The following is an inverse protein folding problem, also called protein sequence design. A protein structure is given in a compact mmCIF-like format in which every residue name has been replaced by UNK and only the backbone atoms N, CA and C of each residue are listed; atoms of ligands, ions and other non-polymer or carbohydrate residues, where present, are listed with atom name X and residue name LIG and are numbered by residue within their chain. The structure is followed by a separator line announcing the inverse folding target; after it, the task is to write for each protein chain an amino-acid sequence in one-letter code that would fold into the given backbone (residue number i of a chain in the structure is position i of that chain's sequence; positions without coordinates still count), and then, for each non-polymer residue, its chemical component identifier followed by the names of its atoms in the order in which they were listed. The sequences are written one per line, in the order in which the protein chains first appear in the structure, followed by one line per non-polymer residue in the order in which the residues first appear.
data_IF_818357143077
#
_entry.id   IF_818357143077
#
_cell.length_a   1.000
_cell.length_b   1.000
_cell.length_c   1.000
_cell.angle_alpha   90.00
_cell.angle_beta   90.00
_cell.angle_gamma   90.00
#
_symmetry.space_group_name_H-M   'P 1'
#
loop_
_entity.id
_entity.type
_entity.pdbx_description
1 polymer ?
#
# COMPACT_ATOMS: atom_id res chain seq x y z
N UNK A 1 -2.02 -6.76 -19.67
CA UNK A 1 -3.00 -5.89 -20.01
C UNK A 1 -2.85 -4.91 -19.06
N UNK A 2 -4.87 -3.93 -19.23
CA UNK A 2 -4.84 -2.53 -18.11
C UNK A 2 -5.26 -2.97 -17.06
N UNK A 3 -5.15 -2.68 -16.31
CA UNK A 3 -6.29 -3.12 -14.78
C UNK A 3 -7.53 -2.10 -15.20
N UNK A 4 -8.90 -2.74 -14.85
CA UNK A 4 -9.48 -1.81 -15.31
C UNK A 4 -9.87 -1.52 -13.82
N UNK A 5 -11.19 -0.15 -13.48
CA UNK A 5 -11.88 0.00 -12.77
C UNK A 5 -12.23 -0.67 -11.69
N UNK A 6 -13.14 -1.96 -12.19
CA UNK A 6 -13.27 -3.33 -11.48
C UNK A 6 -12.50 -3.64 -10.56
N UNK A 7 -11.13 -4.16 -11.34
CA UNK A 7 -10.01 -4.66 -11.03
C UNK A 7 -9.56 -3.92 -9.84
N UNK A 8 -9.02 -2.67 -9.57
CA UNK A 8 -9.03 -1.61 -8.71
C UNK A 8 -9.73 -1.53 -7.35
N UNK A 9 -10.96 -1.49 -7.60
CA UNK A 9 -12.34 -1.46 -6.53
C UNK A 9 -11.57 -2.74 -5.98
N UNK A 10 -11.73 -4.09 -6.71
CA UNK A 10 -11.57 -5.45 -6.36
C UNK A 10 -10.56 -5.52 -5.01
N UNK A 11 -9.23 -4.87 -6.02
CA UNK A 11 -7.93 -4.90 -4.98
C UNK A 11 -8.18 -3.70 -3.70
N UNK A 12 -8.88 -2.89 -3.41
CA UNK A 12 -9.08 -1.97 -2.39
C UNK A 12 -9.97 -2.88 -1.58
N UNK A 13 -10.82 -3.56 -1.91
CA UNK A 13 -11.53 -4.83 -0.89
C UNK A 13 -10.70 -5.72 -0.53
N UNK A 14 -9.67 -6.11 -1.48
CA UNK A 14 -8.80 -7.03 -0.71
C UNK A 14 -7.61 -6.49 -0.04
N UNK A 15 -7.31 -5.48 -0.29
CA UNK A 15 -6.62 -4.81 1.10
C UNK A 15 -7.37 -4.69 1.97
N UNK A 16 -8.45 -4.61 2.22
CA UNK A 16 -9.58 -3.98 3.50
C UNK A 16 -9.72 -5.51 4.44
N UNK A 17 -9.81 -6.14 3.44
CA UNK A 17 -10.52 -7.84 4.13
C UNK A 17 -8.65 -8.13 4.57
N UNK A 18 -7.41 -8.54 4.01
CA UNK A 18 -6.36 -8.22 4.39
C UNK A 18 -5.63 -7.80 5.66
N UNK A 19 -5.89 -6.38 5.95
CA UNK A 19 -6.45 -5.80 6.76
C UNK A 19 -7.26 -6.30 8.07
N UNK A 20 -8.48 -6.32 8.17
CA UNK A 20 -9.40 -7.00 9.33
C UNK A 20 -8.75 -7.89 9.37
N UNK A 21 -8.23 -9.06 8.58
CA UNK A 21 -7.82 -10.21 9.21
C UNK A 21 -6.23 -10.54 10.25
N UNK A 22 -5.23 -9.46 9.90
CA UNK A 22 -4.05 -9.06 10.22
C UNK A 22 -4.51 -8.00 11.34
N UNK A 23 -5.10 -7.25 11.23
CA UNK A 23 -5.81 -6.58 12.65
C UNK A 23 -5.17 -6.57 14.01
N UNK A 24 -5.37 -7.88 14.49
CA UNK A 24 -4.69 -8.15 16.03
C UNK A 24 -3.25 -7.69 15.65
N UNK A 25 -2.80 -8.65 14.83
CA UNK A 25 -1.20 -8.71 14.63
C UNK A 25 -0.31 -7.53 14.19
N UNK A 26 -1.35 -6.62 13.52
CA UNK A 26 -0.28 -5.55 12.96
C UNK A 26 -0.70 -4.71 14.39
N UNK A 27 -1.67 -4.68 15.39
CA UNK A 27 -1.71 -4.17 16.28
C UNK A 27 -0.67 -4.56 17.94
N UNK A 28 -0.56 -5.68 17.38
CA UNK A 28 0.73 -6.50 18.27
C UNK A 28 2.02 -6.06 18.31
N UNK A 29 2.12 -5.56 17.38
CA UNK A 29 3.73 -5.34 16.26
C UNK A 29 3.98 -3.75 16.82
N UNK A 30 2.81 -3.40 17.04
CA UNK A 30 2.35 -1.56 17.21
C UNK A 30 3.18 -1.57 18.60
N UNK A 31 2.23 -2.44 19.36
CA UNK A 31 2.41 -2.64 20.66
C UNK A 31 3.83 -2.57 21.09
N UNK A 32 4.61 -3.34 20.27
CA UNK A 32 6.59 -3.67 20.77
C UNK A 32 6.58 -2.04 20.86
N UNK A 33 6.35 -1.13 19.37
CA UNK A 33 7.32 0.13 19.73
C UNK A 33 6.57 1.13 19.18
N UNK A 34 5.16 1.37 19.76
CA UNK A 34 4.63 2.20 19.40
C UNK A 34 3.53 2.75 20.60
N UNK A 35 1.99 2.97 19.86
CA UNK A 35 1.21 3.01 20.87
C UNK A 35 -0.44 1.82 20.45
N UNK A 36 0.00 0.80 19.83
CA UNK A 36 -0.94 -0.49 20.04
C UNK A 36 -2.33 0.31 19.31
N UNK A 37 -2.43 0.88 18.32
CA UNK A 37 -3.77 1.29 17.68
C UNK A 37 -3.02 1.02 15.94
N UNK A 38 -1.99 0.76 15.09
CA UNK A 38 -2.27 0.87 13.83
C UNK A 38 -3.04 -0.26 13.25
N UNK A 39 -3.37 -1.26 13.78
CA UNK A 39 -4.39 -2.32 13.08
C UNK A 39 -5.60 -1.75 13.33
N UNK A 40 -6.29 -1.49 14.64
CA UNK A 40 -7.64 -0.95 14.72
C UNK A 40 -7.73 0.18 14.23
N UNK A 41 -6.37 1.54 13.79
CA UNK A 41 -7.26 2.57 13.03
C UNK A 41 -7.31 2.12 11.71
N UNK A 42 -5.90 1.36 11.41
CA UNK A 42 -5.91 0.88 9.78
C UNK A 42 -7.40 -0.04 9.30
N UNK A 43 -7.87 -1.13 10.16
CA UNK A 43 -9.35 -1.27 10.27
C UNK A 43 -10.26 -0.42 10.17
N UNK A 44 -10.47 0.30 10.66
CA UNK A 44 -11.57 1.60 11.15
C UNK A 44 -11.48 2.39 9.67
N UNK A 45 -10.71 2.64 9.07
CA UNK A 45 -10.10 3.39 8.00
C UNK A 45 -10.85 2.83 6.72
N UNK A 46 -10.15 1.25 6.60
CA UNK A 46 -10.70 0.56 5.32
C UNK A 46 -12.24 0.33 5.63
N UNK A 47 -12.82 0.12 6.89
CA UNK A 47 -14.45 -0.12 6.86
C UNK A 47 -14.99 0.90 6.28
N UNK A 48 -14.68 1.97 6.48
CA UNK A 48 -15.02 3.55 6.06
C UNK A 48 -15.20 3.43 4.57
N UNK A 49 -13.98 3.60 3.76
CA UNK A 49 -13.75 2.90 2.24
C UNK A 49 -14.63 1.98 1.89
N UNK A 50 -15.04 1.07 2.47
CA UNK A 50 -16.22 -0.33 2.36
C UNK A 50 -17.23 0.55 1.83
N UNK A 51 -17.87 1.28 3.23
CA UNK A 51 -18.95 2.19 3.48
C UNK A 51 -18.99 3.02 1.95
N UNK A 52 -18.08 3.90 2.21
CA UNK A 52 -18.14 4.95 0.70
C UNK A 52 -18.27 3.93 -0.59
N UNK A 53 -17.70 2.82 -1.08
CA UNK A 53 -17.58 2.01 -2.34
C UNK A 53 -19.40 1.08 -2.13
N UNK A 54 -19.70 1.19 -1.52
CA UNK A 54 -21.15 0.05 -1.32
C UNK A 54 -22.28 0.64 -2.77
N UNK A 55 -22.16 2.09 -2.54
CA UNK A 55 -22.89 2.55 -3.68
C UNK A 55 -22.36 2.08 -5.20
N UNK A 56 -21.32 1.53 -5.60
CA UNK A 56 -20.86 1.34 -7.08
C UNK A 56 -19.94 2.93 -6.92
N UNK A 57 -18.45 2.99 -7.04
CA UNK A 57 -17.59 3.58 -7.00
C UNK A 57 -18.17 4.42 -8.91
N UNK A 58 -18.34 5.83 -9.08
CA UNK A 58 -18.84 6.19 -10.39
C UNK A 58 -17.31 6.94 -10.65
N UNK A 59 -16.99 6.94 -12.24
CA UNK A 59 -16.02 7.92 -12.55
C UNK A 59 -14.64 7.00 -13.42
N UNK A 60 -13.71 7.82 -13.41
CA UNK A 60 -12.30 6.92 -13.33
C UNK A 60 -11.40 6.10 -12.34
N UNK A 61 -10.40 5.43 -12.42
CA UNK A 61 -10.09 4.95 -11.56
C UNK A 61 -9.11 6.15 -10.68
N UNK A 62 -8.62 7.08 -10.81
CA UNK A 62 -7.87 8.44 -10.05
C UNK A 62 -9.12 8.27 -9.33
N UNK A 63 -10.76 8.82 -9.84
CA UNK A 63 -11.43 9.50 -8.61
C UNK A 63 -11.25 7.81 -7.50
N UNK A 64 -11.67 7.11 -8.21
CA UNK A 64 -11.60 5.57 -7.08
C UNK A 64 -10.43 5.96 -6.13
N UNK A 65 -9.48 6.27 -6.13
CA UNK A 65 -8.39 6.26 -5.56
C UNK A 65 -7.84 7.62 -4.91
N UNK A 66 -8.96 8.39 -5.28
CA UNK A 66 -9.03 9.65 -4.45
C UNK A 66 -9.82 9.74 -2.92
N UNK A 67 -11.04 9.35 -3.49
CA UNK A 67 -12.27 8.37 -2.85
C UNK A 67 -11.41 7.49 -1.37
N UNK A 68 -10.81 7.03 -2.00
CA UNK A 68 -10.44 6.06 -0.76
C UNK A 68 -9.28 7.12 -0.15
N UNK A 69 -8.56 7.34 -0.72
CA UNK A 69 -7.13 8.40 0.39
C UNK A 69 -7.98 9.52 1.15
N UNK A 70 -9.14 10.17 0.69
CA UNK A 70 -10.01 10.65 1.27
C UNK A 70 -10.82 10.53 2.50
N UNK A 71 -11.05 9.63 2.23
CA UNK A 71 -11.67 8.88 3.47
C UNK A 71 -10.48 7.96 4.68
N UNK A 72 -9.48 7.96 4.49
CA UNK A 72 -8.71 7.47 4.73
C UNK A 72 -7.96 8.33 5.73
N UNK A 73 -7.62 9.76 5.02
CA UNK A 73 -7.17 11.44 5.96
C UNK A 73 -8.37 11.33 6.69
N UNK A 74 -9.32 11.33 7.06
CA UNK A 74 -10.80 11.22 7.55
C UNK A 74 -10.68 10.49 8.56
N UNK A 75 -10.43 9.20 8.94
CA UNK A 75 -11.06 8.18 9.51
C UNK A 75 -9.99 7.61 10.17
N UNK A 76 -8.85 7.44 9.70
CA UNK A 76 -7.73 6.94 10.08
C UNK A 76 -6.86 7.48 11.46
N UNK A 77 -6.78 7.35 12.24
CA UNK A 77 -6.00 7.80 13.36
C UNK A 77 -4.28 8.03 13.25
N UNK A 78 -3.72 8.95 14.40
CA UNK A 78 -2.84 8.55 13.88
C UNK A 78 -1.77 9.19 12.66
N UNK A 79 -0.54 8.74 12.41
CA UNK A 79 0.28 8.77 11.66
C UNK A 79 -0.09 7.91 10.43
N UNK A 80 -1.00 6.84 10.38
CA UNK A 80 -1.23 6.33 9.21
C UNK A 80 -2.27 7.06 8.33
N UNK A 81 -3.37 7.62 8.78
CA UNK A 81 -4.10 8.75 7.70
C UNK A 81 -4.08 9.23 6.75
N UNK A 82 -2.72 10.41 7.66
CA UNK A 82 -2.15 11.14 6.86
C UNK A 82 -1.47 10.59 5.22
N UNK A 83 -0.86 9.21 5.68
CA UNK A 83 0.26 9.16 5.05
C UNK A 83 -0.37 7.95 3.82
N UNK A 84 -1.44 7.37 4.61
CA UNK A 84 -1.87 6.01 3.77
C UNK A 84 -3.07 6.89 2.59
N UNK A 85 -3.48 8.27 3.29
CA UNK A 85 -4.68 9.03 2.66
C UNK A 85 -3.55 9.98 1.54
N UNK A 86 -2.14 10.29 1.53
CA UNK A 86 -0.97 10.86 0.61
C UNK A 86 -1.02 9.94 -0.32
N UNK A 87 -0.87 8.84 -0.14
CA UNK A 87 -0.54 7.33 -0.61
C UNK A 87 -1.51 7.39 -2.28
N UNK A 88 -2.95 7.44 -1.83
CA UNK A 88 -3.94 7.12 -2.49
C UNK A 88 -4.27 8.41 -3.23
N UNK A 89 -4.37 9.72 -2.71
CA UNK A 89 -4.50 10.70 -3.50
C UNK A 89 -3.35 11.18 -4.05
N UNK A 90 -1.92 10.59 -4.51
CA UNK A 90 -1.04 10.99 -5.58
C UNK A 90 -1.58 9.66 -5.94
N UNK A 91 -1.45 8.56 -5.76
CA UNK A 91 -1.96 7.64 -6.96
C UNK A 91 -3.17 8.30 -7.70
N UNK A 92 -3.83 8.66 -7.42
CA UNK A 92 -5.48 9.31 -7.69
C UNK A 92 -5.06 10.29 -8.84
N UNK A 93 -4.16 10.95 -8.54
CA UNK A 93 -3.58 12.24 -8.89
C UNK A 93 -2.95 11.79 -10.73
N UNK A 94 -1.97 10.94 -10.53
CA UNK A 94 -1.43 10.39 -11.50
C UNK A 94 -2.12 9.58 -12.13
N UNK A 95 -3.44 9.08 -11.87
CA UNK A 95 -4.37 7.96 -12.58
C UNK A 95 -5.53 8.72 -13.20
N UNK A 96 -5.57 10.10 -12.88
CA UNK A 96 -6.58 10.94 -13.30
C UNK A 96 -6.91 10.99 -14.71
N UNK A 97 -8.41 10.47 -15.36
CA UNK A 97 -8.73 10.24 -16.23
C UNK A 97 -8.70 8.97 -16.98
N UNK A 98 -8.19 8.14 -16.46
CA UNK A 98 -7.81 7.01 -16.60
C UNK A 98 -9.34 6.01 -16.53
N UNK A 99 -9.60 5.50 -17.27
CA UNK A 99 -10.42 4.69 -17.06
C UNK A 99 -10.28 3.01 -16.46
N UNK A 100 -8.96 2.66 -17.33
CA UNK A 100 -8.20 1.56 -16.94
C UNK A 100 -6.55 2.20 -16.68
N UNK A 101 -5.71 1.43 -15.94
CA UNK A 101 -4.52 1.51 -15.96
C UNK A 101 -3.05 0.87 -16.64
N UNK A 102 -2.87 0.88 -17.20
CA UNK A 102 -1.61 0.18 -17.76
C UNK A 102 -0.38 -0.26 -16.87
N UNK A 103 0.26 -1.18 -17.05
CA UNK A 103 1.15 -1.30 -15.97
C UNK A 103 2.18 -0.64 -15.89
N UNK A 104 2.39 0.55 -16.89
CA UNK A 104 3.05 1.42 -16.54
C UNK A 104 2.16 2.42 -16.45
N UNK A 105 1.18 3.00 -16.34
CA UNK A 105 0.28 3.97 -15.58
C UNK A 105 -0.05 3.69 -13.84
N UNK A 106 -0.46 2.16 -13.58
CA UNK A 106 0.01 1.85 -12.61
C UNK A 106 1.28 2.07 -11.47
N UNK A 107 2.86 1.65 -12.26
CA UNK A 107 4.09 1.89 -11.80
C UNK A 107 4.39 3.59 -11.71
N UNK A 108 3.30 4.21 -12.46
CA UNK A 108 3.84 5.82 -12.39
C UNK A 108 3.14 6.48 -10.88
N UNK A 109 1.79 5.65 -11.31
CA UNK A 109 0.60 5.67 -10.23
C UNK A 109 1.68 5.72 -8.47
N UNK A 110 1.82 4.64 -8.33
CA UNK A 110 2.36 3.76 -7.01
C UNK A 110 3.74 4.54 -6.92
N UNK A 111 4.60 4.42 -7.86
CA UNK A 111 5.46 5.85 -7.32
C UNK A 111 5.30 7.25 -7.19
N UNK A 112 4.23 7.91 -7.38
CA UNK A 112 3.69 9.06 -7.49
C UNK A 112 3.18 9.24 -6.05
N UNK A 113 2.24 8.14 -5.32
CA UNK A 113 1.80 7.52 -3.93
C UNK A 113 3.22 7.64 -3.08
N UNK A 114 4.38 7.11 -3.28
CA UNK A 114 5.03 6.68 -2.05
C UNK A 114 5.89 7.99 -2.44
N UNK A 115 6.43 8.83 -3.36
CA UNK A 115 6.88 9.97 -3.29
C UNK A 115 6.26 11.15 -2.31
N UNK A 116 4.61 11.22 -2.65
CA UNK A 116 3.87 12.08 -1.50
C UNK A 116 4.17 11.80 -0.10
N UNK A 117 3.84 10.09 -0.09
CA UNK A 117 4.51 9.45 1.23
C UNK A 117 5.65 10.27 1.90
N UNK A 118 7.25 10.10 1.28
CA UNK A 118 7.82 10.45 1.73
C UNK A 118 7.91 11.94 1.79
N UNK A 119 7.66 12.83 0.96
CA UNK A 119 7.53 14.13 0.96
C UNK A 119 6.99 14.68 2.43
N UNK A 120 5.35 14.02 2.88
CA UNK A 120 4.85 14.04 3.86
C UNK A 120 5.39 13.62 4.86
N UNK A 121 5.89 12.50 5.13
CA UNK A 121 6.88 11.76 6.55
C UNK A 121 7.97 12.35 6.57
N UNK A 122 8.80 12.13 5.58
CA UNK A 122 10.47 13.20 5.42
C UNK A 122 11.15 11.63 6.00
N UNK A 123 10.42 10.81 5.43
CA UNK A 123 11.04 9.11 5.90
C UNK A 123 11.67 8.46 4.67
N UNK A 124 13.03 7.90 4.89
CA UNK A 124 14.50 7.41 4.33
C UNK A 124 13.99 6.34 4.33
N UNK A 125 14.96 5.63 3.33
CA UNK A 125 15.18 3.87 3.73
C UNK A 125 16.04 3.68 4.58
N UNK A 126 15.89 2.96 5.54
CA UNK A 126 16.32 2.57 6.48
C UNK A 126 15.62 3.16 8.07
N UNK A 127 14.84 3.98 7.72
CA UNK A 127 14.10 4.71 9.00
C UNK A 127 13.19 3.92 9.85
N UNK A 128 13.44 2.77 9.44
CA UNK A 128 12.10 2.00 9.96
C UNK A 128 11.12 2.31 9.85
N UNK A 129 10.50 2.91 8.17
CA UNK A 129 8.97 3.25 8.18
C UNK A 129 8.36 1.81 7.19
N UNK A 130 7.15 2.48 6.63
CA UNK A 130 6.08 1.85 5.66
C UNK A 130 7.26 2.03 4.10
N UNK A 131 8.12 2.91 4.14
CA UNK A 131 8.93 3.57 2.97
C UNK A 131 9.99 2.25 2.92
N UNK A 132 10.41 1.98 3.65
CA UNK A 132 11.35 0.57 3.94
C UNK A 132 10.95 -0.60 2.71
N UNK A 133 9.14 -0.69 3.05
CA UNK A 133 8.45 -1.73 1.92
C UNK A 133 8.24 -0.67 0.66
N UNK A 134 7.58 0.09 0.89
CA UNK A 134 7.41 1.00 -0.47
C UNK A 134 8.32 0.98 -1.43
N UNK A 135 9.55 1.62 -1.00
CA UNK A 135 10.34 2.05 -2.56
C UNK A 135 11.05 1.03 -2.75
N UNK A 136 11.41 -0.33 -2.09
CA UNK A 136 11.71 -1.31 -3.08
C UNK A 136 11.01 -2.12 -4.09
N UNK A 137 9.63 -1.92 -3.66
CA UNK A 137 8.47 -2.32 -4.44
C UNK A 137 8.79 -1.75 -5.77
N UNK A 138 8.31 -0.32 -5.29
CA UNK A 138 8.36 0.40 -6.56
C UNK A 138 9.77 0.60 -7.56
N UNK A 139 10.80 0.26 -7.33
CA UNK A 139 11.69 0.09 -7.80
C UNK A 139 11.85 -1.77 -8.49
N UNK A 140 11.24 -2.75 -8.17
CA UNK A 140 11.13 -3.79 -8.26
C UNK A 140 10.23 -3.91 -9.90
N UNK A 141 8.84 -3.02 -9.55
CA UNK A 141 7.80 -2.70 -10.65
C UNK A 141 8.17 -2.33 -11.73
N UNK A 142 8.97 -0.89 -11.73
CA UNK A 142 9.60 -0.46 -12.39
C UNK A 142 10.33 -0.95 -13.53
N UNK A 143 11.93 -1.69 -12.53
CA UNK A 143 12.97 -2.19 -13.46
C UNK A 143 12.44 -3.73 -13.64
N UNK A 144 11.26 -4.40 -13.55
CA UNK A 144 10.62 -5.40 -13.94
C UNK A 144 9.77 -5.07 -15.05
N UNK A 145 8.94 -4.16 -15.45
CA UNK A 145 8.43 -3.80 -16.53
C UNK A 145 9.35 -3.08 -17.83
N UNK A 146 10.64 -2.49 -17.65
CA UNK A 146 11.45 -2.20 -18.30
C UNK A 146 12.29 -3.09 -18.57
N UNK A 147 12.15 -4.39 -18.09
CA UNK A 147 13.00 -5.66 -18.34
C UNK A 147 11.83 -6.14 -19.56
N UNK A 148 10.57 -5.88 -19.68
CA UNK A 148 9.50 -6.61 -20.68
C UNK A 148 8.63 -7.95 -19.80
N UNK A 149 8.64 -7.60 -18.63
CA UNK A 149 8.31 -8.95 -17.55
C UNK A 149 6.64 -8.35 -17.57
N UNK A 150 5.28 -9.32 -18.06
CA UNK A 150 4.62 -8.80 -17.95
C UNK A 150 3.93 -7.48 -17.01
N UNK A 151 2.68 -7.53 -16.79
CA UNK A 151 2.33 -7.03 -15.38
C UNK A 151 2.18 -8.26 -13.73
N UNK A 152 1.92 -9.01 -14.52
CA UNK A 152 1.58 -10.08 -13.55
C UNK A 152 2.88 -10.56 -13.06
N UNK A 153 4.21 -10.83 -13.65
CA UNK A 153 5.51 -10.85 -13.33
C UNK A 153 5.79 -10.30 -12.22
N UNK A 154 5.66 -8.18 -12.90
CA UNK A 154 5.96 -7.35 -12.35
C UNK A 154 5.00 -7.22 -10.96
N UNK A 155 3.87 -7.16 -10.97
CA UNK A 155 3.31 -7.20 -9.39
C UNK A 155 4.09 -8.58 -8.25
N UNK A 156 3.84 -9.25 -9.02
CA UNK A 156 4.95 -10.67 -7.89
C UNK A 156 5.61 -9.86 -7.77
N UNK A 157 6.78 -9.69 -8.63
CA UNK A 157 8.24 -8.71 -7.76
C UNK A 157 8.31 -7.59 -6.87
N UNK A 158 7.33 -7.03 -7.30
CA UNK A 158 6.84 -5.60 -6.47
C UNK A 158 6.69 -6.43 -4.58
N UNK A 159 5.78 -6.92 -4.73
CA UNK A 159 5.01 -7.67 -3.88
C UNK A 159 6.15 -8.40 -2.67
N UNK A 160 6.81 -9.26 -3.84
CA UNK A 160 8.34 -9.58 -3.17
C UNK A 160 9.60 -8.84 -2.07
N UNK A 161 9.69 -7.53 -2.77
CA UNK A 161 10.51 -6.71 -2.56
C UNK A 161 9.93 -5.79 -1.46
N UNK A 162 8.61 -5.56 -1.26
CA UNK A 162 7.90 -4.93 -0.38
C UNK A 162 8.22 -6.08 0.99
N UNK A 163 8.10 -7.02 0.97
CA UNK A 163 8.07 -8.58 1.68
C UNK A 163 9.45 -8.37 2.32
N UNK A 164 10.39 -8.11 1.47
CA UNK A 164 11.92 -8.38 1.82
C UNK A 164 12.09 -6.81 2.75
N UNK A 165 12.12 -6.11 2.18
CA UNK A 165 11.85 -4.34 2.90
C UNK A 165 11.16 -4.44 4.01
N UNK A 166 9.74 -4.87 4.12
CA UNK A 166 9.26 -5.42 5.71
C UNK A 166 10.28 -6.11 6.59
N UNK A 167 10.33 -7.21 6.26
CA UNK A 167 11.32 -8.24 6.87
C UNK A 167 12.86 -7.34 7.36
N UNK A 168 13.17 -6.65 6.55
CA UNK A 168 14.62 -5.60 6.68
C UNK A 168 14.61 -5.05 7.40
N UNK A 169 12.97 -4.14 7.96
CA UNK A 169 12.65 -3.18 9.10
C UNK A 169 13.05 -3.89 10.76
N UNK A 170 13.13 -5.34 10.50
CA UNK A 170 13.63 -5.98 12.45
C UNK A 170 15.17 -5.26 12.77
N UNK A 171 16.34 -5.43 12.44
CA UNK A 171 17.10 -5.40 13.05
C UNK A 171 17.34 -3.77 13.09
N UNK A 172 16.93 -2.99 12.39
CA UNK A 172 16.73 -1.86 11.93
C UNK A 172 16.07 -0.49 13.55
N UNK A 173 17.25 0.10 14.31
CA UNK A 173 16.46 1.24 15.24
C UNK A 173 15.92 2.55 14.76
N UNK A 174 14.82 2.81 14.88
CA UNK A 174 13.88 3.35 14.11
C UNK A 174 14.16 4.65 14.65
N UNK A 175 14.29 5.20 13.43
CA UNK A 175 14.54 7.13 13.41
C UNK A 175 13.09 7.84 13.32
N UNK A 176 11.81 7.49 12.42
CA UNK A 176 11.13 8.40 12.95
C UNK A 176 9.49 7.85 13.42
N UNK A 177 8.45 8.47 13.66
CA UNK A 177 7.54 7.66 14.09
C UNK A 177 7.31 7.63 15.28
N UNK A 178 6.76 6.97 16.48
CA UNK A 178 6.61 6.69 18.03
C UNK A 178 7.65 6.23 18.45
N UNK A 179 7.80 4.60 17.81
CA UNK A 179 9.12 3.84 17.55
C UNK A 179 10.48 4.77 17.83
N UNK A 180 10.68 5.96 17.02
CA UNK A 180 11.61 6.56 17.82
C UNK A 180 12.11 7.40 18.83
N UNK A 181 11.12 7.00 19.62
CA UNK A 181 11.07 7.63 20.71
C UNK A 181 11.94 6.49 21.43
N UNK A 182 12.09 5.34 21.33
CA UNK A 182 12.43 4.01 21.98
C UNK A 182 13.90 3.91 21.63
N UNK A 183 14.54 4.83 20.80
CA UNK A 183 15.88 4.62 20.29
C UNK A 183 16.48 2.68 19.95
N UNK A 184 17.30 2.26 20.72
CA UNK A 184 17.71 1.00 20.68
C UNK A 184 16.80 0.31 21.04
N UNK A 185 15.92 0.31 22.26
CA UNK A 185 14.68 -0.78 21.88
C UNK A 185 13.70 -0.78 21.15
N UNK A 186 13.30 0.04 19.61
CA UNK A 186 13.11 -0.52 19.04
C UNK A 186 13.63 -1.57 17.78
N UNK A 187 14.79 -1.95 17.92
CA UNK A 187 15.45 -2.58 17.43
C UNK A 187 14.82 -3.96 17.59
N UNK A 188 14.95 -4.83 16.72
CA UNK A 188 14.76 -6.54 16.45
C UNK A 188 12.81 -6.46 16.70
N UNK A 189 12.36 -5.30 16.57
CA UNK A 189 10.63 -5.41 16.19
C UNK A 189 10.55 -5.07 14.86
N UNK A 190 9.30 -5.81 14.19
CA UNK A 190 9.00 -5.23 12.64
C UNK A 190 8.21 -4.21 12.58
N UNK A 191 8.62 -3.41 12.02
CA UNK A 191 7.77 -2.02 11.69
C UNK A 191 6.19 -2.70 11.22
N UNK A 192 5.40 -1.80 12.15
CA UNK A 192 3.95 -2.31 11.56
C UNK A 192 3.05 -1.53 10.42
N UNK A 193 4.06 -0.27 10.15
CA UNK A 193 3.56 0.63 8.73
C UNK A 193 4.33 0.07 7.60
N UNK A 194 5.66 -0.96 7.57
CA UNK A 194 6.17 -1.58 6.70
C UNK A 194 5.10 -3.06 6.42
N UNK A 195 4.64 -3.56 7.73
CA UNK A 195 3.75 -5.14 7.05
C UNK A 195 2.67 -4.44 6.58
N UNK A 196 1.77 -3.46 7.23
CA UNK A 196 0.95 -2.89 6.50
C UNK A 196 0.88 -2.45 4.74
N UNK A 197 2.11 -2.02 4.34
CA UNK A 197 2.28 -1.66 2.95
C UNK A 197 2.90 -2.90 2.27
N UNK A 198 3.03 -3.80 3.25
CA UNK A 198 3.75 -5.12 2.31
C UNK A 198 2.12 -5.63 1.92
N UNK A 199 1.45 -5.71 2.94
CA UNK A 199 -0.16 -6.16 2.96
C UNK A 199 -0.76 -5.34 1.71
N UNK A 200 -0.81 -4.32 1.43
CA UNK A 200 -1.13 -3.88 0.36
C UNK A 200 -0.81 -4.31 -0.92
N UNK A 201 0.78 -4.39 -1.53
CA UNK A 201 0.94 -4.87 -2.46
C UNK A 201 0.76 -6.32 -2.97
N UNK A 202 1.03 -7.15 -1.94
CA UNK A 202 0.56 -8.63 -2.18
C UNK A 202 -0.77 -8.89 -2.73
N UNK A 203 -1.81 -8.12 -2.04
CA UNK A 203 -3.04 -7.82 -2.28
C UNK A 203 -3.16 -7.78 -3.45
N UNK A 204 -2.69 -6.28 -4.38
CA UNK A 204 -2.40 -6.05 -5.49
C UNK A 204 -2.55 -7.57 -6.25
N UNK A 205 -1.10 -7.76 -6.06
CA UNK A 205 -0.72 -9.19 -6.79
C UNK A 205 -1.56 -10.18 -6.60
N UNK A 206 -2.27 -10.53 -5.85
CA UNK A 206 -3.63 -11.29 -5.66
C UNK A 206 -4.08 -11.19 -6.68
N UNK A 207 -5.04 -10.44 -6.66
CA UNK A 207 -6.08 -9.42 -7.41
C UNK A 207 -5.82 -8.97 -8.76
N UNK A 208 -5.01 -8.01 -9.01
CA UNK A 208 -4.75 -7.81 -10.54
C UNK A 208 -3.71 -8.63 -11.25
N UNK A 209 -2.90 -9.49 -10.75
CA UNK A 209 -2.53 -10.94 -11.29
C UNK A 209 -3.43 -11.76 -11.81
N UNK A 210 -4.30 -12.08 -11.43
CA UNK A 210 -5.14 -13.77 -11.43
C UNK A 210 -6.22 -13.20 -12.51
N UNK A 211 -7.16 -12.30 -12.35
CA UNK A 211 -7.55 -11.67 -13.76
C UNK A 211 -6.66 -11.78 -15.18
N UNK A 212 -5.29 -11.55 -15.38
CA UNK A 212 -4.39 -11.80 -16.66
C UNK A 212 -4.40 -13.13 -16.81
N UNK A 213 -3.90 -14.27 -16.07
CA UNK A 213 -3.96 -15.38 -15.91
C UNK A 213 -5.63 -15.95 -16.87
N UNK A 214 -6.70 -15.83 -16.13
CA UNK A 214 -8.05 -16.05 -16.80
C UNK A 214 -8.30 -15.71 -18.01
N UNK A 215 -7.57 -14.34 -18.51
CA UNK A 215 -8.40 -13.94 -20.06
C UNK A 215 -7.25 -14.47 -20.81
N UNK A 216 -6.06 -14.92 -20.97
CA UNK A 216 -5.18 -15.71 -21.86
C UNK A 216 -5.43 -16.85 -21.92
N UNK A 217 -6.77 -18.06 -21.40
CA UNK A 217 -7.14 -19.38 -21.25
C UNK A 217 -7.92 -19.13 -22.06
N UNK A 218 -8.88 -17.97 -22.26
CA UNK A 218 -10.35 -17.98 -23.06
C UNK A 218 -10.26 -17.23 -24.74
N UNK A 219 -9.11 -17.54 -24.79
CA UNK A 219 -8.71 -17.33 -26.36
C UNK A 219 -8.00 -18.46 -26.90
#
# INVERSE_FOLDING_TARGET
MPFSHGQVDGWIRAFAAAIAENKEYLTELDSAIGDADHGINMNRGMQAVLGKLEGGSQGDVGALLKTVGMTLVSTVGGASGPLYGTLFLQMGSSAAGKPELSGEDWAAALAAGVAGVQRRGKAELGDKTMIDALVPAVEALRSSLAGGATGGEALHRSAEAARDGMTATIPLVARKGRASYLGERSANHQDPGATSSWLLLRTAEETLAATQSQQQQGT
#
